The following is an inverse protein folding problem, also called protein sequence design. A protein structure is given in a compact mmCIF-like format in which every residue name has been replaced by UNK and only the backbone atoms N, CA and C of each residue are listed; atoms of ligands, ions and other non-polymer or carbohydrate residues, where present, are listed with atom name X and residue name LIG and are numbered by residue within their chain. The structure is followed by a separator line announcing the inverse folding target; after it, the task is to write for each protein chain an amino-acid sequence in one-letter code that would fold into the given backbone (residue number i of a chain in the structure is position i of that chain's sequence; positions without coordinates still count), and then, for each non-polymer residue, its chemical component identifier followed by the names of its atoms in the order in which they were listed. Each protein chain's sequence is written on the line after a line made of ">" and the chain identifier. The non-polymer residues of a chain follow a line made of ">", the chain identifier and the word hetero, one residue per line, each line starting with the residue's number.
data_IF_487037981663
#
_entry.id   IF_487037981663
#
_cell.length_a   1.000
_cell.length_b   1.000
_cell.length_c   1.000
_cell.angle_alpha   90.00
_cell.angle_beta   90.00
_cell.angle_gamma   90.00
#
_symmetry.space_group_name_H-M   'P 1'
#
loop_
_entity.id
_entity.type
_entity.pdbx_description
1 polymer ?
#
# COMPACT_ATOMS: atom_id res chain seq x y z
N UNK A 1 -4.05 -15.95 29.58
CA UNK A 1 -3.84 -16.27 27.91
C UNK A 1 -3.57 -15.01 27.44
N UNK A 2 -2.47 -14.49 27.12
CA UNK A 2 -2.03 -13.19 26.62
C UNK A 2 -2.45 -13.36 25.30
N UNK A 3 -4.01 -12.37 25.21
CA UNK A 3 -4.30 -11.97 23.22
C UNK A 3 -2.97 -10.72 23.21
N UNK A 4 -2.44 -12.28 22.13
CA UNK A 4 -1.06 -11.37 21.67
C UNK A 4 -2.05 -9.76 20.41
N UNK A 5 -1.75 -9.05 20.84
CA UNK A 5 -2.97 -8.02 19.60
C UNK A 5 -1.54 -8.30 18.67
N UNK A 6 -2.33 -8.58 17.37
CA UNK A 6 -1.94 -9.26 16.27
C UNK A 6 -1.11 -8.00 15.79
N UNK A 7 0.23 -8.28 16.04
CA UNK A 7 1.72 -7.30 15.13
C UNK A 7 0.43 -7.06 13.72
N UNK A 8 0.23 -5.84 13.38
CA UNK A 8 -0.36 -6.02 11.46
C UNK A 8 0.71 -6.73 10.89
N UNK A 9 0.34 -7.82 10.03
CA UNK A 9 1.30 -8.42 9.61
C UNK A 9 2.16 -7.23 8.24
N UNK A 10 3.20 -7.02 8.47
CA UNK A 10 3.90 -6.27 7.67
C UNK A 10 4.10 -6.67 6.51
N UNK A 11 3.23 -5.99 5.73
CA UNK A 11 3.74 -6.63 4.11
C UNK A 11 4.85 -5.69 3.96
N UNK A 12 6.19 -6.10 3.97
CA UNK A 12 7.06 -5.88 3.56
C UNK A 12 6.97 -4.75 1.83
N UNK A 13 6.15 -5.33 1.37
CA UNK A 13 5.86 -5.30 -0.63
C UNK A 13 5.41 -3.86 -0.60
N UNK A 14 4.24 -3.66 0.37
CA UNK A 14 3.18 -2.64 0.76
C UNK A 14 3.82 -1.86 1.49
N UNK A 15 5.05 -1.95 2.04
CA UNK A 15 5.85 -0.87 2.69
C UNK A 15 6.68 -0.16 2.27
N UNK A 16 7.13 -1.12 1.56
CA UNK A 16 8.12 -0.72 0.01
C UNK A 16 7.81 -0.14 -0.59
N UNK A 17 6.50 -0.12 -1.48
CA UNK A 17 6.12 1.05 -2.28
C UNK A 17 5.31 1.83 -2.20
N UNK A 18 4.69 2.33 -0.44
CA UNK A 18 4.39 3.17 -0.03
C UNK A 18 6.02 4.12 0.55
N UNK A 19 6.98 3.58 0.62
CA UNK A 19 8.62 4.51 1.28
C UNK A 19 8.76 4.80 -0.30
N UNK A 20 8.68 4.49 -1.38
CA UNK A 20 9.28 4.79 -2.66
C UNK A 20 8.26 5.55 -3.34
N UNK A 21 6.84 5.78 -3.26
CA UNK A 21 6.06 7.05 -3.06
C UNK A 21 6.35 7.99 -2.64
N UNK A 22 6.80 7.82 -1.16
CA UNK A 22 6.75 9.05 -0.37
C UNK A 22 8.08 9.66 -0.97
N UNK A 23 9.54 8.89 -1.07
CA UNK A 23 10.66 9.71 -1.69
C UNK A 23 10.54 10.37 -3.03
N UNK A 24 9.76 9.49 -3.85
CA UNK A 24 9.22 10.36 -5.10
C UNK A 24 8.64 11.83 -4.90
N UNK A 25 8.08 12.06 -3.85
CA UNK A 25 7.04 13.62 -3.29
C UNK A 25 8.00 14.21 -2.75
N UNK A 26 8.56 13.39 -1.69
CA UNK A 26 9.74 14.25 -1.37
C UNK A 26 10.72 15.24 -1.88
N UNK A 27 10.97 14.25 -2.89
CA UNK A 27 11.75 14.78 -4.05
C UNK A 27 11.46 16.07 -4.97
N UNK A 28 10.11 16.13 -5.25
CA UNK A 28 9.40 17.00 -6.02
C UNK A 28 9.00 17.93 -4.92
N UNK A 29 8.89 17.62 -3.46
CA UNK A 29 8.00 18.61 -2.79
C UNK A 29 10.08 19.87 -2.47
N UNK A 30 10.72 18.87 -2.01
CA UNK A 30 12.25 19.37 -2.12
C UNK A 30 13.06 20.40 -3.07
N UNK A 31 12.96 20.45 -4.69
CA UNK A 31 12.76 20.51 -5.54
C UNK A 31 11.80 21.83 -5.67
N UNK A 32 10.86 21.58 -5.51
CA UNK A 32 9.83 22.76 -6.13
C UNK A 32 10.63 24.07 -4.74
N UNK A 33 10.26 23.42 -3.19
CA UNK A 33 10.44 24.27 -1.95
C UNK A 33 11.95 25.28 -2.62
N UNK A 34 13.11 25.04 -3.11
CA UNK A 34 14.37 25.30 -3.83
C UNK A 34 14.50 26.26 -4.73
N UNK A 35 13.25 26.04 -5.61
CA UNK A 35 12.86 26.88 -6.22
C UNK A 35 12.17 28.61 -6.03
N UNK A 36 11.24 28.49 -5.08
CA UNK A 36 10.19 29.01 -4.85
C UNK A 36 11.51 29.84 -3.45
N UNK A 37 12.53 29.05 -2.93
CA UNK A 37 13.41 30.11 -1.86
C UNK A 37 14.42 30.87 -2.76
N UNK A 38 14.60 30.72 -3.67
CA UNK A 38 15.25 31.13 -5.03
C UNK A 38 14.68 32.55 -5.46
N UNK A 39 13.28 32.41 -6.05
CA UNK A 39 12.35 33.49 -6.62
C UNK A 39 10.91 33.34 -5.52
N UNK A 40 10.61 34.24 -4.76
CA UNK A 40 9.65 34.42 -4.23
C UNK A 40 8.29 34.70 -5.09
N UNK A 41 8.44 35.16 -6.10
CA UNK A 41 7.51 34.50 -7.35
C UNK A 41 7.44 33.57 -8.27
N UNK A 42 8.12 32.35 -7.55
CA UNK A 42 8.15 31.30 -8.68
C UNK A 42 6.77 30.28 -8.52
N UNK A 43 6.17 30.24 -9.55
CA UNK A 43 4.84 29.44 -9.95
C UNK A 43 5.40 27.99 -9.79
N UNK A 44 4.69 27.38 -8.74
CA UNK A 44 5.13 25.75 -8.67
C UNK A 44 4.82 25.47 -10.07
N UNK A 45 5.75 24.78 -10.45
CA UNK A 45 5.65 23.72 -11.75
C UNK A 45 5.72 22.23 -11.78
N UNK A 46 4.54 21.12 -12.26
CA UNK A 46 5.04 19.65 -12.00
C UNK A 46 4.70 19.49 -13.36
N UNK A 47 5.79 18.65 -13.66
CA UNK A 47 6.13 17.90 -15.16
C UNK A 47 4.98 17.13 -14.91
N UNK A 48 4.60 16.26 -16.53
CA UNK A 48 4.30 15.44 -16.57
C UNK A 48 4.68 14.18 -15.96
N UNK A 49 6.08 14.35 -15.96
CA UNK A 49 6.64 12.98 -15.58
C UNK A 49 6.52 13.11 -13.90
N UNK A 50 6.16 14.29 -13.69
CA UNK A 50 6.78 13.84 -12.15
C UNK A 50 5.11 13.83 -11.75
N UNK A 51 4.08 13.89 -12.31
CA UNK A 51 2.54 13.42 -12.32
C UNK A 51 2.29 11.56 -12.56
N UNK A 52 3.54 11.60 -13.97
CA UNK A 52 3.10 9.92 -13.83
C UNK A 52 3.59 9.54 -12.88
N UNK A 53 5.10 9.85 -12.36
CA UNK A 53 5.28 8.63 -11.06
C UNK A 53 4.77 8.70 -10.15
N UNK A 54 4.46 9.70 -9.69
CA UNK A 54 2.94 9.76 -8.38
C UNK A 54 2.05 9.07 -9.07
N UNK A 55 1.11 8.82 -9.95
CA UNK A 55 0.07 8.51 -10.72
C UNK A 55 0.51 6.21 -10.47
N UNK A 56 1.64 6.27 -11.11
CA UNK A 56 2.27 4.96 -11.07
C UNK A 56 2.79 4.29 -9.50
N UNK A 57 3.18 5.01 -8.50
CA UNK A 57 3.14 4.47 -7.33
C UNK A 57 1.91 4.22 -6.79
N UNK A 58 0.86 5.00 -6.99
CA UNK A 58 0.02 4.84 -6.51
C UNK A 58 -1.20 3.41 -7.23
N UNK A 59 -0.84 3.50 -8.30
CA UNK A 59 -1.60 2.18 -9.39
C UNK A 59 -1.01 0.88 -8.18
N UNK A 60 0.22 1.10 -8.15
CA UNK A 60 1.12 -0.04 -7.52
C UNK A 60 0.54 -0.42 -6.44
N UNK A 61 0.45 0.64 -5.50
CA UNK A 61 -0.02 0.09 -4.29
C UNK A 61 -1.66 -0.31 -4.58
N UNK A 62 -2.92 0.39 -5.05
CA UNK A 62 -3.89 -0.25 -5.44
C UNK A 62 -4.43 -1.86 -5.71
N UNK A 63 -3.38 -2.28 -6.99
CA UNK A 63 -2.93 -3.24 -7.24
C UNK A 63 -2.76 -4.81 -6.29
N UNK A 64 -1.95 -4.05 -5.30
CA UNK A 64 -1.04 -4.68 -3.95
C UNK A 64 -2.08 -4.93 -2.84
N UNK A 65 -3.28 -3.53 -2.38
CA UNK A 65 -4.06 -3.52 -1.91
C UNK A 65 -5.20 -4.75 -2.61
N UNK A 66 -5.89 -4.56 -3.63
CA UNK A 66 -6.54 -5.37 -4.20
C UNK A 66 -6.24 -7.26 -4.34
N UNK A 67 -4.96 -7.38 -4.67
CA UNK A 67 -4.65 -8.70 -4.27
C UNK A 67 -4.48 -9.08 -2.75
N UNK A 68 -4.02 -8.76 -2.22
CA UNK A 68 -4.38 -8.97 -0.44
C UNK A 68 -5.68 -9.23 -0.28
N UNK A 69 -7.05 -8.17 -0.99
CA UNK A 69 -7.95 -8.55 -0.47
C UNK A 69 -8.81 -9.49 -0.77
N UNK A 70 -8.11 -9.77 -1.88
CA UNK A 70 -8.86 -10.65 -3.17
C UNK A 70 -8.46 -12.11 -2.53
N UNK A 71 -7.05 -12.41 -2.92
CA UNK A 71 -6.07 -13.80 -2.37
C UNK A 71 -6.45 -14.19 -1.07
N UNK A 72 -6.82 -13.23 0.15
CA UNK A 72 -6.64 -13.64 1.59
C UNK A 72 -7.92 -13.71 1.87
N UNK A 73 -9.32 -13.20 1.25
CA UNK A 73 -10.40 -13.84 1.55
C UNK A 73 -11.10 -14.77 0.85
N UNK A 74 -10.20 -14.95 -0.03
CA UNK A 74 -10.47 -16.58 -1.04
C UNK A 74 -9.46 -17.96 0.30
N UNK A 75 -8.46 -17.69 0.51
CA UNK A 75 -7.86 -18.40 1.18
C UNK A 75 -8.34 -18.71 2.69
N UNK A 76 -8.93 -17.54 3.08
CA UNK A 76 -9.95 -17.22 4.69
C UNK A 76 -11.30 -18.39 4.42
N UNK A 77 -11.82 -17.89 3.45
CA UNK A 77 -13.16 -18.50 2.80
C UNK A 77 -12.86 -20.25 2.77
N UNK A 78 -11.75 -20.83 2.02
CA UNK A 78 -11.67 -21.68 1.78
C UNK A 78 -10.65 -22.72 2.99
N UNK A 79 -10.05 -22.40 3.57
CA UNK A 79 -9.35 -22.84 5.15
C UNK A 79 -10.73 -22.98 5.78
N UNK A 80 -11.53 -21.67 6.26
CA UNK A 80 -12.20 -21.93 7.47
C UNK A 80 -13.42 -22.92 7.24
N UNK A 81 -13.69 -22.83 5.69
CA UNK A 81 -15.29 -23.75 5.52
C UNK A 81 -14.73 -25.43 5.41
N UNK A 82 -13.22 -25.54 4.82
CA UNK A 82 -13.14 -27.41 5.15
C UNK A 82 -13.38 -28.15 6.72
N UNK A 83 -13.21 -26.53 7.84
CA UNK A 83 -13.37 -27.25 9.04
C UNK A 83 -14.26 -27.57 9.85
N UNK A 84 -15.32 -26.96 9.05
CA UNK A 84 -16.82 -27.29 9.34
C UNK A 84 -17.50 -28.40 9.25
N UNK A 85 -17.40 -28.58 7.79
CA UNK A 85 -18.30 -29.91 7.18
C UNK A 85 -17.88 -30.89 7.94
N UNK A 86 -18.64 -31.36 9.07
CA UNK A 86 -18.74 -32.66 9.12
C UNK A 86 -17.93 -34.18 10.08
N UNK A 87 -17.66 -33.83 11.25
CA UNK A 87 -17.62 -35.20 11.46
C UNK A 87 -19.13 -35.97 11.86
N UNK A 88 -19.02 -37.30 11.19
CA UNK A 88 -20.22 -37.73 11.12
C UNK A 88 -20.00 -38.36 12.48
N UNK A 89 -21.22 -37.87 13.78
CA UNK A 89 -21.43 -38.89 14.64
C UNK A 89 -22.40 -40.20 14.53
N UNK A 90 -21.85 -41.20 14.59
CA UNK A 90 -22.27 -42.33 14.19
C UNK A 90 -23.07 -42.79 15.83
N UNK A 91 -24.18 -42.64 15.40
CA UNK A 91 -24.99 -43.57 17.21
C UNK A 91 -24.27 -44.90 17.35
#
# INVERSE_FOLDING_TARGET
>A
MFIKKDKPLSNDCVNKVIKQKNEAFSEIVERELSQEKRDPNYEVAYTLKDLNRVKDHLNLIKHYVWIRDNILVDNGRTVFNKLTRSKPKNN
#
